data_IF_403939809933
#
_entry.id   IF_403939809933
#
_cell.length_a   1.000
_cell.length_b   1.000
_cell.length_c   1.000
_cell.angle_alpha   90.00
_cell.angle_beta   90.00
_cell.angle_gamma   90.00
#
_symmetry.space_group_name_H-M   'P 1'
#
loop_
_entity.id
_entity.type
_entity.pdbx_description
1 polymer ?
#
# COMPACT_ATOMS: atom_id res chain seq x y z
N UNK A 1 -1.72 -19.13 31.20
CA UNK A 1 -1.20 -18.20 30.68
C UNK A 1 -0.27 -18.64 29.96
N UNK A 2 -0.21 -18.29 28.92
CA UNK A 2 1.62 -18.46 28.46
C UNK A 2 2.50 -17.29 28.23
N UNK A 3 3.71 -17.59 28.77
CA UNK A 3 4.45 -16.17 29.12
C UNK A 3 4.74 -15.66 27.92
N UNK A 4 4.59 -14.07 28.32
CA UNK A 4 4.92 -13.48 27.03
C UNK A 4 6.08 -13.19 26.41
N UNK A 5 6.87 -13.92 25.35
CA UNK A 5 8.29 -13.92 25.14
C UNK A 5 8.45 -12.85 25.12
N UNK A 6 9.43 -12.24 25.48
CA UNK A 6 10.56 -11.11 25.72
C UNK A 6 10.29 -10.19 24.02
N UNK A 7 9.38 -9.64 23.44
CA UNK A 7 9.51 -9.23 21.97
C UNK A 7 10.00 -8.15 22.77
N UNK A 8 11.37 -7.99 21.49
CA UNK A 8 12.18 -7.45 21.59
C UNK A 8 12.20 -6.13 20.75
N UNK A 9 12.15 -4.65 21.05
CA UNK A 9 12.16 -3.61 20.87
C UNK A 9 13.57 -3.75 19.19
N UNK A 10 12.98 -3.15 17.72
CA UNK A 10 14.45 -2.76 17.00
C UNK A 10 15.12 -2.16 17.66
N UNK A 11 15.82 -2.55 16.76
CA UNK A 11 17.47 -1.89 16.61
C UNK A 11 18.13 -1.67 15.69
N UNK A 12 19.41 -0.52 15.51
CA UNK A 12 20.47 -0.67 14.59
C UNK A 12 19.51 -0.50 13.14
N UNK A 13 18.65 0.52 13.09
CA UNK A 13 18.22 1.19 12.21
C UNK A 13 19.47 1.58 10.99
N UNK A 14 19.04 1.22 9.88
CA UNK A 14 20.01 1.27 8.61
C UNK A 14 18.99 2.07 7.70
N UNK A 15 19.52 3.24 6.90
CA UNK A 15 18.66 3.74 5.79
C UNK A 15 19.25 4.20 4.98
N UNK A 16 19.15 3.97 3.52
CA UNK A 16 19.68 4.03 2.40
C UNK A 16 18.17 4.91 1.31
N UNK A 17 18.71 6.09 0.72
CA UNK A 17 17.83 6.53 -0.31
C UNK A 17 18.06 5.87 -1.66
N UNK A 18 16.93 5.08 -2.20
CA UNK A 18 17.11 4.34 -3.62
C UNK A 18 15.97 5.06 -4.76
N UNK A 19 16.34 4.87 -5.72
CA UNK A 19 15.55 5.30 -7.06
C UNK A 19 15.21 3.65 -7.42
N UNK A 20 13.89 3.80 -8.02
CA UNK A 20 13.41 3.15 -9.37
C UNK A 20 12.76 3.75 -10.23
N UNK A 21 12.40 3.19 -11.17
CA UNK A 21 11.61 3.50 -12.45
C UNK A 21 10.09 2.56 -12.54
N UNK A 22 8.70 3.33 -12.82
CA UNK A 22 7.69 3.30 -12.72
C UNK A 22 7.12 3.76 -14.23
N UNK A 23 7.40 2.58 -15.30
CA UNK A 23 7.38 3.50 -16.62
C UNK A 23 8.38 4.47 -17.09
N UNK A 24 7.90 5.77 -17.05
CA UNK A 24 8.67 7.33 -17.70
C UNK A 24 8.92 7.62 -15.96
N UNK A 25 8.25 7.65 -14.59
CA UNK A 25 8.20 7.67 -13.77
C UNK A 25 9.51 7.56 -12.87
N UNK A 26 10.64 8.09 -12.73
CA UNK A 26 11.25 8.07 -11.42
C UNK A 26 10.93 8.28 -9.82
N UNK A 27 10.98 7.10 -9.39
CA UNK A 27 10.36 6.78 -8.13
C UNK A 27 11.45 6.81 -6.95
N UNK A 28 11.39 7.59 -5.81
CA UNK A 28 12.54 7.67 -4.79
C UNK A 28 11.87 6.95 -3.98
N UNK A 29 12.74 6.31 -2.45
CA UNK A 29 12.25 5.72 -1.54
C UNK A 29 13.25 5.33 -0.68
N UNK A 30 13.02 5.25 0.40
CA UNK A 30 13.70 5.25 1.46
C UNK A 30 13.92 3.60 1.83
N UNK A 31 14.85 3.04 1.71
CA UNK A 31 14.90 1.65 2.40
C UNK A 31 15.82 1.34 3.80
N UNK A 32 14.47 0.78 4.37
CA UNK A 32 14.96 0.90 5.92
C UNK A 32 15.28 -0.85 6.25
N UNK A 33 16.65 -0.73 6.92
CA UNK A 33 16.66 -2.04 7.67
C UNK A 33 16.96 -2.24 8.88
N UNK A 34 16.40 -3.18 9.86
CA UNK A 34 16.68 -2.91 10.92
C UNK A 34 16.96 -4.11 11.67
N UNK A 35 17.60 -4.33 13.39
CA UNK A 35 17.72 -5.47 13.48
C UNK A 35 16.78 -5.60 14.38
N UNK A 36 16.08 -7.19 14.28
CA UNK A 36 14.67 -7.54 15.09
C UNK A 36 14.87 -9.00 15.46
N UNK A 37 15.03 -9.48 17.33
CA UNK A 37 15.51 -10.61 17.63
C UNK A 37 17.19 -10.55 17.03
N UNK A 38 17.06 -12.09 16.55
CA UNK A 38 18.36 -12.64 15.50
C UNK A 38 18.41 -12.19 14.48
N UNK A 39 17.13 -11.45 13.93
CA UNK A 39 17.69 -11.14 12.30
C UNK A 39 18.10 -9.75 12.20
N UNK A 40 19.30 -9.57 11.70
CA UNK A 40 20.19 -7.94 11.38
C UNK A 40 19.75 -7.25 10.16
N UNK A 41 19.88 -6.47 10.33
CA UNK A 41 19.95 -5.78 9.12
C UNK A 41 20.48 -5.70 7.77
N UNK A 42 21.78 -6.73 8.06
CA UNK A 42 22.50 -7.15 7.10
C UNK A 42 22.66 -8.63 6.70
N UNK A 43 21.53 -9.39 7.51
CA UNK A 43 21.42 -10.48 7.60
C UNK A 43 21.58 -11.30 6.25
N UNK A 44 22.26 -11.94 5.66
CA UNK A 44 22.35 -12.63 4.73
C UNK A 44 21.43 -13.76 4.02
N UNK A 45 21.65 -14.64 3.21
CA UNK A 45 20.39 -15.39 2.64
C UNK A 45 20.14 -17.29 3.04
N UNK A 46 21.29 -17.47 4.08
CA UNK A 46 21.33 -18.33 5.14
C UNK A 46 22.55 -18.83 5.48
N UNK A 47 22.32 -19.63 6.79
CA UNK A 47 21.04 -20.07 7.67
C UNK A 47 20.29 -18.75 8.15
N UNK A 48 19.29 -19.37 8.55
CA UNK A 48 18.29 -18.01 9.04
C UNK A 48 18.66 -17.97 9.97
N UNK A 49 17.96 -16.34 11.28
CA UNK A 49 17.93 -16.46 11.97
C UNK A 49 17.98 -17.35 13.25
N UNK A 50 18.88 -17.52 14.41
CA UNK A 50 18.68 -18.88 15.22
C UNK A 50 17.39 -18.48 16.08
N UNK A 51 16.40 -17.53 16.05
CA UNK A 51 15.57 -17.73 16.48
C UNK A 51 13.86 -18.10 15.60
N UNK A 52 14.94 -17.70 14.09
CA UNK A 52 13.42 -17.87 13.04
C UNK A 52 13.20 -19.28 13.67
N UNK A 53 11.91 -19.21 13.22
CA UNK A 53 10.91 -20.33 13.96
C UNK A 53 9.84 -20.63 12.77
N UNK A 54 10.64 -20.86 11.65
CA UNK A 54 9.63 -21.18 10.57
C UNK A 54 8.12 -20.24 10.36
N UNK A 55 8.73 -18.77 10.30
CA UNK A 55 7.63 -17.87 10.10
C UNK A 55 6.85 -17.26 11.65
N UNK A 56 7.50 -18.17 12.62
CA UNK A 56 6.47 -17.66 13.73
C UNK A 56 7.28 -17.13 14.93
N UNK A 57 8.73 -17.16 14.88
CA UNK A 57 9.62 -15.83 14.79
C UNK A 57 8.69 -14.74 15.55
N UNK A 58 8.76 -14.67 16.96
CA UNK A 58 8.08 -13.65 18.20
C UNK A 58 8.45 -12.18 17.98
N UNK A 59 8.61 -11.89 16.41
CA UNK A 59 9.01 -10.36 16.02
C UNK A 59 7.76 -9.34 15.61
N UNK A 60 7.41 -8.53 16.04
CA UNK A 60 6.27 -7.54 16.01
C UNK A 60 5.89 -7.18 14.63
N UNK A 61 4.53 -7.19 14.37
CA UNK A 61 4.29 -6.79 12.96
C UNK A 61 4.15 -5.35 12.63
N UNK A 62 3.87 -5.20 13.56
CA UNK A 62 2.98 -3.44 13.35
C UNK A 62 4.37 -2.14 14.24
N UNK A 63 4.93 -1.29 12.84
CA UNK A 63 5.59 -0.10 13.33
C UNK A 63 5.21 1.18 12.95
N UNK A 64 6.08 1.80 13.50
CA UNK A 64 5.64 3.18 12.89
C UNK A 64 6.80 3.42 12.35
N UNK A 65 6.80 4.14 11.15
CA UNK A 65 8.05 5.05 10.34
C UNK A 65 7.69 6.45 11.05
N UNK A 66 8.51 7.14 11.49
CA UNK A 66 8.79 8.26 12.18
C UNK A 66 10.06 9.32 11.01
N UNK A 67 9.62 10.37 10.32
CA UNK A 67 10.11 10.67 9.55
C UNK A 67 10.49 12.55 9.85
N UNK A 68 10.94 13.34 9.93
CA UNK A 68 11.34 14.60 10.50
C UNK A 68 10.80 15.09 11.42
N UNK A 69 10.34 13.98 12.53
CA UNK A 69 10.34 14.23 13.88
C UNK A 69 8.58 14.29 14.29
N UNK A 70 7.70 13.27 12.80
CA UNK A 70 6.66 13.26 12.57
C UNK A 70 6.35 11.30 12.50
N UNK A 71 5.35 10.70 13.37
CA UNK A 71 4.83 9.57 12.49
C UNK A 71 4.32 9.79 11.27
N UNK A 72 4.41 9.06 10.27
CA UNK A 72 4.78 9.59 8.97
C UNK A 72 3.86 8.48 8.37
N UNK A 73 4.09 6.98 8.46
CA UNK A 73 3.40 5.87 8.38
C UNK A 73 3.09 4.93 9.02
N UNK A 74 2.00 3.51 9.18
CA UNK A 74 2.07 2.82 10.20
C UNK A 74 2.07 1.62 8.91
N UNK A 75 3.16 0.92 9.33
CA UNK A 75 3.79 -0.62 8.56
C UNK A 75 3.27 -1.58 9.43
N UNK A 76 2.87 -2.54 8.53
CA UNK A 76 2.29 -3.89 8.91
C UNK A 76 2.84 -4.79 8.48
N UNK A 77 4.08 -6.04 8.81
CA UNK A 77 4.75 -6.43 7.94
C UNK A 77 4.19 -8.13 8.52
N UNK A 78 3.71 -8.80 7.03
CA UNK A 78 3.85 -10.11 7.20
C UNK A 78 5.15 -10.55 6.33
N UNK A 79 5.33 -12.01 6.86
CA UNK A 79 6.21 -13.08 5.87
C UNK A 79 5.96 -14.41 6.02
N UNK A 80 6.03 -14.82 4.92
CA UNK A 80 6.23 -16.19 4.52
C UNK A 80 6.69 -17.12 5.40
N UNK A 81 6.12 -18.31 5.70
CA UNK A 81 6.97 -19.21 7.36
C UNK A 81 8.57 -19.54 6.87
N UNK A 82 8.99 -19.55 4.89
CA UNK A 82 9.97 -20.03 4.46
C UNK A 82 11.31 -18.66 4.25
N UNK A 83 10.55 -17.38 4.18
CA UNK A 83 11.86 -16.37 4.16
C UNK A 83 11.36 -15.41 5.65
N UNK A 84 12.49 -14.82 6.20
CA UNK A 84 12.44 -14.07 7.13
C UNK A 84 12.77 -12.77 7.36
N UNK A 85 13.60 -12.60 5.60
CA UNK A 85 13.97 -11.23 4.90
C UNK A 85 12.85 -10.24 5.04
N UNK A 86 11.98 -10.31 4.88
CA UNK A 86 10.95 -9.35 5.13
C UNK A 86 10.40 -8.68 6.03
N UNK A 87 11.02 -9.74 7.04
CA UNK A 87 10.76 -9.08 8.69
C UNK A 87 11.41 -8.18 9.49
N UNK A 88 12.54 -7.88 8.74
CA UNK A 88 13.15 -6.96 8.96
C UNK A 88 13.69 -5.17 8.38
N UNK A 89 12.89 -5.67 7.37
CA UNK A 89 13.26 -4.18 6.47
C UNK A 89 11.75 -3.88 5.56
N UNK A 90 11.43 -2.36 5.18
CA UNK A 90 10.37 -1.75 4.67
C UNK A 90 11.00 -0.66 3.22
N UNK A 91 9.95 -0.51 2.27
CA UNK A 91 10.03 0.80 1.55
C UNK A 91 9.13 1.54 2.10
N UNK A 92 9.96 3.07 2.16
CA UNK A 92 9.38 4.09 2.13
C UNK A 92 9.08 4.98 0.82
N UNK A 93 7.72 4.77 0.84
CA UNK A 93 7.84 5.89 -0.78
C UNK A 93 8.08 7.35 -0.74
N UNK A 94 8.76 8.02 -1.68
CA UNK A 94 9.10 9.42 -1.13
C UNK A 94 8.74 9.86 -2.70
N UNK A 95 7.67 9.54 -4.07
CA UNK A 95 7.54 10.07 -4.44
C UNK A 95 8.53 10.41 -5.80
N UNK A 96 8.19 11.33 -6.88
CA UNK A 96 9.24 11.73 -7.90
C UNK A 96 10.06 13.09 -7.40
N UNK A 97 9.67 13.77 -6.63
CA UNK A 97 10.17 15.12 -5.98
C UNK A 97 10.88 14.72 -4.52
N UNK A 98 12.00 14.02 -3.96
CA UNK A 98 12.06 13.75 -2.80
C UNK A 98 12.51 15.12 -2.23
N UNK A 99 12.33 15.56 -0.81
CA UNK A 99 13.03 16.26 0.10
C UNK A 99 14.51 16.35 0.41
N UNK A 100 14.92 16.98 0.43
CA UNK A 100 16.69 17.28 0.47
C UNK A 100 17.20 16.55 1.96
N UNK A 101 16.55 16.13 2.70
CA UNK A 101 16.95 15.84 3.77
C UNK A 101 15.48 14.84 4.89
N UNK A 102 16.33 13.58 5.13
CA UNK A 102 15.41 12.87 5.76
C UNK A 102 15.70 12.44 7.12
N UNK A 103 15.57 12.54 8.09
CA UNK A 103 15.71 12.31 9.38
C UNK A 103 14.57 10.78 10.33
N UNK A 104 15.19 9.74 10.07
CA UNK A 104 14.82 8.97 9.96
C UNK A 104 14.71 7.66 11.55
N UNK A 105 13.26 7.25 12.30
CA UNK A 105 13.42 6.61 13.16
C UNK A 105 12.52 5.55 13.06
N UNK A 106 12.52 4.39 13.83
CA UNK A 106 11.28 3.85 13.99
C UNK A 106 11.06 2.83 15.44
N UNK A 107 9.79 2.27 15.63
CA UNK A 107 9.50 1.72 16.90
C UNK A 107 8.32 0.61 16.23
N UNK A 108 8.21 -0.62 17.38
CA UNK A 108 7.19 -0.92 17.15
C UNK A 108 6.19 -0.94 18.04
N UNK A 109 4.81 -1.80 17.52
CA UNK A 109 3.99 -2.18 18.53
C UNK A 109 3.68 -3.24 19.53
N UNK A 110 3.77 -3.73 20.01
CA UNK A 110 3.93 -4.85 20.90
C UNK A 110 2.88 -4.80 22.26
N UNK A 111 2.25 -5.90 21.96
CA UNK A 111 1.11 -6.14 23.27
C UNK A 111 0.65 -4.58 23.86
N UNK A 112 -0.18 -3.96 22.69
CA UNK A 112 -0.66 -2.79 22.32
C UNK A 112 0.52 -1.58 22.83
N UNK A 113 1.31 -1.38 23.63
CA UNK A 113 1.89 -0.19 23.70
C UNK A 113 3.22 -0.18 22.47
N UNK A 114 3.43 1.03 22.01
CA UNK A 114 4.73 1.31 21.41
C UNK A 114 6.11 1.11 22.20
N UNK A 115 6.89 0.37 21.68
CA UNK A 115 8.25 0.19 21.98
C UNK A 115 8.94 1.49 22.15
N UNK A 116 10.23 1.77 22.45
CA UNK A 116 11.10 2.45 22.34
C UNK A 116 11.69 2.81 20.89
N UNK A 117 12.30 4.05 20.62
CA UNK A 117 12.03 3.78 19.26
C UNK A 117 14.29 3.24 18.63
N UNK A 118 14.00 2.72 17.68
CA UNK A 118 15.60 3.17 16.76
C UNK A 118 16.18 4.13 17.28
N UNK A 119 18.09 3.75 16.63
CA UNK A 119 18.41 5.06 16.72
C UNK A 119 17.73 5.93 15.25
N UNK A 120 18.21 6.97 15.32
CA UNK A 120 17.84 7.89 14.27
C UNK A 120 18.99 8.03 12.91
N UNK A 121 18.12 7.67 11.88
CA UNK A 121 19.52 8.14 10.76
C UNK A 121 18.97 8.97 9.89
N UNK A 122 20.06 9.69 9.34
CA UNK A 122 20.01 11.24 8.69
C UNK A 122 19.92 10.51 7.14
N UNK A 123 19.21 10.51 5.82
CA UNK A 123 19.94 10.41 4.34
C UNK A 123 19.31 11.72 3.48
N UNK A 124 19.91 11.81 2.76
CA UNK A 124 19.58 12.64 1.48
C UNK A 124 19.74 12.00 0.15
N UNK A 125 18.55 12.72 -0.95
CA UNK A 125 18.46 12.37 -2.28
C UNK A 125 19.87 12.04 -3.12
N UNK A 126 21.01 13.21 -2.76
CA UNK A 126 21.85 12.78 -3.03
C UNK A 126 22.82 11.64 -3.35
N UNK A 127 22.67 10.71 -2.21
CA UNK A 127 23.46 9.53 -2.47
C UNK A 127 22.56 8.66 -2.94
N UNK A 128 21.40 8.97 -3.91
CA UNK A 128 20.56 7.69 -4.29
C UNK A 128 21.08 7.29 -4.86
N UNK A 129 20.54 5.39 -4.85
CA UNK A 129 21.30 4.43 -5.98
C UNK A 129 20.49 3.55 -6.83
N UNK A 130 20.16 3.21 -7.74
CA UNK A 130 19.37 2.32 -8.53
C UNK A 130 18.78 1.08 -7.06
N UNK A 131 17.75 0.77 -6.95
CA UNK A 131 16.61 -0.13 -6.63
C UNK A 131 17.70 -1.61 -6.74
N UNK A 132 17.88 -2.20 -6.45
CA UNK A 132 17.76 -3.66 -6.76
C UNK A 132 17.47 -4.86 -5.31
N UNK A 133 17.32 -5.59 -5.98
CA UNK A 133 16.37 -6.88 -5.11
C UNK A 133 17.71 -7.42 -4.55
N UNK A 134 17.37 -8.18 -3.84
CA UNK A 134 18.59 -9.13 -3.09
C UNK A 134 18.61 -10.45 -4.16
N UNK A 135 19.60 -11.01 -4.57
CA UNK A 135 19.33 -12.54 -5.01
C UNK A 135 18.40 -13.20 -4.33
N UNK A 136 17.14 -13.67 -5.16
CA UNK A 136 16.51 -14.63 -4.69
C UNK A 136 16.78 -16.21 -4.79
N UNK A 137 16.72 -17.22 -3.92
CA UNK A 137 16.96 -17.91 -3.77
C UNK A 137 15.75 -18.66 -5.11
N UNK A 138 16.55 -19.39 -6.38
CA UNK A 138 15.26 -19.66 -7.08
C UNK A 138 14.76 -20.61 -6.55
N UNK A 139 12.95 -20.39 -6.87
CA UNK A 139 11.75 -20.95 -6.39
C UNK A 139 12.23 -22.19 -6.67
N UNK A 140 12.08 -23.74 -5.91
CA UNK A 140 11.75 -24.87 -6.96
C UNK A 140 10.22 -24.49 -6.91
N UNK A 141 9.83 -24.58 -8.73
CA UNK A 141 8.74 -24.62 -9.02
C UNK A 141 7.66 -25.02 -8.78
N UNK A 142 6.88 -23.96 -7.61
CA UNK A 142 5.96 -24.24 -6.99
C UNK A 142 4.83 -24.34 -7.84
N UNK A 143 4.34 -25.67 -8.42
CA UNK A 143 3.25 -25.88 -9.19
C UNK A 143 1.97 -25.16 -7.85
N UNK A 144 1.74 -24.33 -8.47
CA UNK A 144 0.22 -23.85 -7.29
C UNK A 144 0.31 -22.18 -7.62
N UNK A 145 0.59 -21.16 -8.68
CA UNK A 145 0.10 -20.20 -8.07
C UNK A 145 -1.15 -20.35 -8.53
N UNK A 146 -1.77 -19.61 -7.43
CA UNK A 146 -3.15 -19.55 -7.11
C UNK A 146 -3.99 -18.29 -7.94
N UNK A 147 -4.73 -19.04 -9.44
CA UNK A 147 -5.13 -18.54 -10.34
C UNK A 147 -6.76 -18.22 -9.98
N UNK A 148 -7.06 -18.31 -8.67
CA UNK A 148 -8.21 -17.73 -8.05
C UNK A 148 -8.41 -16.38 -7.58
N UNK A 149 -9.80 -15.77 -8.60
CA UNK A 149 -9.51 -14.04 -9.28
C UNK A 149 -9.43 -13.41 -7.68
N UNK A 150 -9.11 -12.09 -7.62
CA UNK A 150 -8.52 -11.44 -6.94
C UNK A 150 -9.74 -10.46 -7.08
N UNK A 151 -10.20 -10.07 -5.37
CA UNK A 151 -11.29 -9.07 -5.35
C UNK A 151 -11.56 -8.24 -4.19
N UNK A 152 -11.91 -6.44 -4.37
CA UNK A 152 -12.51 -6.57 -3.32
C UNK A 152 -12.53 -4.64 -3.33
N UNK A 153 -13.09 -4.38 -2.45
CA UNK A 153 -12.56 -2.59 -2.14
C UNK A 153 -12.92 -2.12 -0.63
N UNK A 154 -12.14 -1.14 -0.96
CA UNK A 154 -12.20 -0.78 0.93
C UNK A 154 -13.87 -0.25 0.75
N UNK A 155 -13.97 -0.52 1.98
CA UNK A 155 -15.41 -0.63 2.97
C UNK A 155 -15.39 0.63 3.66
N UNK A 156 -14.66 0.92 4.81
CA UNK A 156 -14.68 2.05 5.35
C UNK A 156 -12.87 2.56 5.82
N UNK A 157 -13.30 3.87 5.40
CA UNK A 157 -14.40 4.66 4.96
C UNK A 157 -14.72 4.27 3.20
N UNK A 158 -16.03 4.79 3.57
CA UNK A 158 -16.50 3.53 2.19
C UNK A 158 -16.06 3.97 0.63
N UNK A 159 -15.69 3.33 -0.22
CA UNK A 159 -15.14 3.66 -1.26
C UNK A 159 -16.24 4.44 -2.49
N UNK A 160 -15.52 4.74 -3.66
CA UNK A 160 -16.47 5.57 -4.68
C UNK A 160 -17.19 4.04 -5.33
N UNK A 161 -16.56 3.47 -5.46
CA UNK A 161 -16.96 1.74 -6.11
C UNK A 161 -17.99 1.16 -5.34
N UNK A 162 -17.62 1.25 -4.12
CA UNK A 162 -18.79 0.46 -3.57
C UNK A 162 -20.06 2.03 -3.33
N UNK A 163 -19.54 3.02 -2.66
CA UNK A 163 -21.02 4.14 -2.83
C UNK A 163 -21.87 3.52 -4.32
N UNK A 164 -21.02 3.84 -5.17
CA UNK A 164 -21.55 3.91 -6.89
C UNK A 164 -22.38 2.67 -7.39
N UNK A 165 -21.35 1.53 -7.15
CA UNK A 165 -21.82 0.30 -7.68
C UNK A 165 -22.73 -0.67 -6.81
N UNK A 166 -21.68 -0.80 -5.31
CA UNK A 166 -22.12 -2.12 -4.80
C UNK A 166 -23.45 -1.69 -4.07
N UNK A 167 -23.09 0.02 -3.26
CA UNK A 167 -24.75 0.30 -2.67
C UNK A 167 -25.76 1.18 -3.16
N UNK A 168 -25.13 1.80 -4.81
CA UNK A 168 -26.17 2.08 -5.55
C UNK A 168 -26.79 3.19 -5.00
N UNK A 169 -25.79 4.11 -3.99
CA UNK A 169 -25.85 5.41 -3.93
C UNK A 169 -27.12 6.39 -4.53
N UNK A 170 -27.81 7.32 -3.96
CA UNK A 170 -28.81 8.27 -4.30
C UNK A 170 -28.30 9.62 -5.23
N UNK A 171 -27.16 9.98 -4.88
CA UNK A 171 -26.91 11.27 -4.62
C UNK A 171 -26.20 11.85 -6.68
N UNK A 172 -26.58 12.65 -6.75
CA UNK A 172 -26.92 13.09 -8.43
C UNK A 172 -25.52 12.72 -9.20
N UNK A 173 -23.98 12.61 -8.21
CA UNK A 173 -22.69 12.38 -9.03
C UNK A 173 -22.90 10.88 -8.86
N UNK A 174 -23.31 9.94 -7.87
CA UNK A 174 -23.66 8.59 -8.18
C UNK A 174 -23.97 8.00 -9.10
N UNK A 175 -25.11 8.56 -9.23
CA UNK A 175 -26.49 7.66 -10.38
C UNK A 175 -25.75 8.50 -11.73
N UNK A 176 -24.90 9.81 -11.77
CA UNK A 176 -23.86 9.79 -12.95
C UNK A 176 -23.01 9.18 -13.49
N UNK A 177 -22.29 8.64 -12.28
CA UNK A 177 -20.84 7.96 -12.55
C UNK A 177 -21.76 6.42 -12.64
N UNK A 178 -22.35 5.82 -12.12
CA UNK A 178 -23.20 4.60 -12.81
C UNK A 178 -23.82 4.74 -14.18
N UNK A 179 -24.22 5.26 -14.91
CA UNK A 179 -24.30 5.87 -16.13
C UNK A 179 -23.46 5.72 -17.17
N UNK A 180 -22.50 6.20 -16.70
CA UNK A 180 -21.31 6.39 -17.36
C UNK A 180 -19.76 5.48 -17.30
N UNK A 181 -19.98 4.81 -16.21
CA UNK A 181 -19.68 3.22 -16.69
C UNK A 181 -20.27 2.66 -17.20
N UNK A 182 -19.23 1.29 -17.77
CA UNK A 182 -20.03 0.33 -18.53
C UNK A 182 -19.77 -0.98 -17.49
N UNK A 183 -18.68 -1.09 -16.96
CA UNK A 183 -18.63 -2.42 -15.68
C UNK A 183 -19.27 -1.81 -14.32
N UNK A 184 -20.00 -3.35 -13.65
CA UNK A 184 -20.88 -3.08 -12.31
C UNK A 184 -20.14 -3.53 -11.79
N UNK A 185 -18.92 -4.03 -11.61
CA UNK A 185 -17.80 -5.24 -10.92
C UNK A 185 -17.10 -3.62 -9.68
N UNK A 186 -17.95 -3.89 -8.79
CA UNK A 186 -17.65 -2.52 -7.76
C UNK A 186 -16.21 -3.46 -6.99
N UNK A 187 -15.80 -4.67 -6.66
CA UNK A 187 -14.95 -5.30 -6.46
C UNK A 187 -13.72 -5.49 -7.55
N UNK A 188 -13.49 -5.09 -8.48
CA UNK A 188 -12.58 -5.12 -9.38
C UNK A 188 -12.16 -3.50 -10.63
N UNK A 189 -12.16 -2.70 -8.94
CA UNK A 189 -11.38 -1.78 -10.06
C UNK A 189 -9.91 -1.88 -10.50
N UNK A 190 -9.47 -2.08 -11.77
CA UNK A 190 -8.42 -2.22 -12.45
C UNK A 190 -7.80 -1.47 -13.52
N UNK A 191 -6.64 -1.44 -14.01
CA UNK A 191 -6.30 -0.46 -14.85
C UNK A 191 -7.06 -1.22 -16.36
N UNK A 192 -7.48 -2.71 -16.40
CA UNK A 192 -7.82 -3.21 -17.66
C UNK A 192 -6.70 -4.49 -18.10
N UNK A 193 -7.17 -5.04 -18.65
CA UNK A 193 -6.17 -6.42 -19.10
C UNK A 193 -5.04 -5.76 -20.36
N UNK A 194 -6.04 -5.12 -21.54
CA UNK A 194 -4.88 -4.68 -22.01
C UNK A 194 -3.67 -3.64 -21.91
N UNK A 195 -4.23 -3.31 -21.15
CA UNK A 195 -3.22 -2.15 -20.53
C UNK A 195 -2.55 -2.77 -19.63
N UNK A 196 -2.88 -3.32 -18.94
CA UNK A 196 -2.18 -4.28 -18.07
C UNK A 196 -1.08 -5.18 -18.96
N UNK A 197 -1.41 -5.87 -20.04
CA UNK A 197 -0.80 -6.41 -21.18
C UNK A 197 0.30 -5.98 -21.57
N UNK A 198 -0.19 -4.30 -21.89
CA UNK A 198 0.53 -3.79 -22.57
C UNK A 198 2.10 -2.97 -22.06
N UNK A 199 1.84 -2.94 -20.46
CA UNK A 199 2.66 -2.24 -19.71
C UNK A 199 2.33 -3.34 -18.31
N UNK A 200 3.00 -4.12 -17.81
CA UNK A 200 3.04 -4.86 -16.78
C UNK A 200 3.02 -4.50 -15.32
N UNK A 201 1.79 -4.06 -14.61
CA UNK A 201 2.14 -3.22 -13.58
C UNK A 201 3.23 -4.37 -12.32
N UNK A 202 3.59 -5.56 -12.66
CA UNK A 202 4.25 -6.46 -11.87
C UNK A 202 5.63 -6.29 -12.22
N UNK A 203 6.92 -5.66 -11.62
CA UNK A 203 8.34 -5.74 -11.95
C UNK A 203 9.01 -7.17 -11.54
N UNK A 204 8.70 -8.43 -12.13
CA UNK A 204 9.22 -9.35 -11.88
C UNK A 204 11.06 -9.43 -11.48
N UNK A 205 12.21 -8.82 -12.04
CA UNK A 205 12.96 -8.53 -11.75
C UNK A 205 13.36 -7.81 -10.64
N UNK A 206 12.87 -6.95 -10.45
CA UNK A 206 12.85 -6.12 -8.83
C UNK A 206 11.87 -6.48 -7.91
N UNK A 207 10.98 -7.20 -7.94
CA UNK A 207 10.21 -7.46 -6.95
C UNK A 207 9.42 -6.30 -6.52
N UNK A 208 8.84 -5.25 -7.46
CA UNK A 208 7.73 -4.33 -7.23
C UNK A 208 6.35 -4.34 -8.06
N UNK A 209 5.56 -3.41 -7.34
CA UNK A 209 4.50 -2.96 -7.85
C UNK A 209 4.88 -1.85 -8.58
N UNK A 210 4.82 -1.78 -10.12
CA UNK A 210 4.70 -0.35 -11.27
C UNK A 210 3.14 0.18 -10.91
N UNK A 211 2.68 0.74 -10.22
CA UNK A 211 1.54 1.48 -10.21
C UNK A 211 1.38 2.76 -10.58
N UNK A 212 2.31 3.39 -10.10
CA UNK A 212 2.43 4.98 -10.93
C UNK A 212 1.99 5.35 -12.15
N UNK A 213 2.91 4.52 -13.05
CA UNK A 213 2.92 4.86 -14.55
C UNK A 213 1.26 4.90 -14.99
N UNK A 214 0.35 4.25 -14.06
CA UNK A 214 -1.27 3.95 -14.65
C UNK A 214 -1.79 5.39 -14.64
N UNK A 215 -1.34 6.13 -13.69
CA UNK A 215 -2.13 7.06 -13.55
C UNK A 215 -1.86 8.83 -14.39
N UNK A 216 -2.80 8.73 -15.08
CA UNK A 216 -2.64 10.18 -16.20
C UNK A 216 -3.94 10.94 -15.50
N UNK A 217 -3.51 12.27 -15.69
CA UNK A 217 -4.26 13.36 -15.20
C UNK A 217 -5.55 13.31 -13.89
N UNK A 218 -6.62 13.06 -14.09
CA UNK A 218 -7.30 13.01 -12.94
C UNK A 218 -8.51 11.62 -13.12
N UNK A 219 -7.48 10.33 -13.23
CA UNK A 219 -7.83 9.10 -13.91
C UNK A 219 -8.17 8.22 -12.27
N UNK A 220 -7.51 8.84 -11.08
CA UNK A 220 -6.88 8.08 -10.19
C UNK A 220 -7.54 7.01 -10.07
N UNK A 221 -9.36 7.46 -9.82
CA UNK A 221 -10.46 6.49 -9.28
C UNK A 221 -10.75 5.37 -10.44
N UNK A 222 -10.86 5.83 -11.65
CA UNK A 222 -11.09 4.47 -12.50
C UNK A 222 -9.81 3.73 -13.05
N UNK A 223 -8.38 4.09 -12.43
CA UNK A 223 -7.18 3.40 -12.85
C UNK A 223 -7.08 3.57 -14.44
N UNK A 224 -7.59 4.98 -14.81
CA UNK A 224 -7.83 5.01 -16.40
C UNK A 224 -8.36 3.71 -17.03
N UNK A 225 -9.18 3.00 -16.57
CA UNK A 225 -10.12 1.75 -17.22
C UNK A 225 -11.20 2.49 -17.54
N UNK A 226 -11.46 2.67 -18.97
CA UNK A 226 -12.75 2.93 -19.88
C UNK A 226 -14.08 2.71 -18.81
N UNK A 227 -14.26 1.22 -18.79
CA UNK A 227 -15.35 1.01 -18.00
C UNK A 227 -15.67 1.19 -16.36
N UNK A 228 -14.87 2.36 -15.95
CA UNK A 228 -15.10 2.89 -14.65
C UNK A 228 -14.79 4.15 -14.63
N UNK A 229 -14.79 5.05 -15.89
CA UNK A 229 -14.61 6.34 -16.08
C UNK A 229 -15.95 7.41 -15.24
N UNK A 230 -16.79 6.86 -14.67
CA UNK A 230 -18.00 7.57 -13.98
C UNK A 230 -17.05 7.61 -12.85
N UNK A 231 -16.09 7.05 -12.18
CA UNK A 231 -15.46 6.70 -10.88
C UNK A 231 -14.80 8.36 -11.30
N UNK A 232 -14.18 8.66 -12.11
CA UNK A 232 -13.89 9.91 -11.91
C UNK A 232 -14.23 11.08 -12.43
N UNK A 233 -15.38 11.18 -12.38
CA UNK A 233 -16.39 12.48 -12.43
C UNK A 233 -15.57 13.62 -10.94
N UNK A 234 -15.55 14.61 -11.36
CA UNK A 234 -14.86 15.62 -10.38
C UNK A 234 -16.83 16.60 -9.87
N UNK A 235 -16.55 16.73 -8.44
CA UNK A 235 -17.99 17.20 -8.25
C UNK A 235 -18.20 18.71 -8.72
N UNK A 236 -19.28 18.68 -8.97
CA UNK A 236 -20.39 20.42 -9.95
C UNK A 236 -21.01 20.36 -9.14
N UNK A 237 -21.63 21.85 -9.78
CA UNK A 237 -23.32 22.43 -9.05
C UNK A 237 -24.23 21.41 -9.55
N UNK A 238 -23.72 20.78 -10.58
CA UNK A 238 -25.33 20.35 -11.03
C UNK A 238 -25.19 18.28 -10.43
N UNK A 239 -23.99 18.29 -9.99
CA UNK A 239 -23.73 16.76 -9.68
C UNK A 239 -24.08 16.46 -8.33
N UNK A 240 -23.52 17.60 -7.57
CA UNK A 240 -22.99 17.86 -5.94
C UNK A 240 -21.95 17.31 -5.64
N UNK A 241 -21.83 16.86 -4.54
CA UNK A 241 -20.51 16.48 -3.95
C UNK A 241 -20.27 14.60 -3.71
N UNK A 242 -19.45 14.14 -3.88
CA UNK A 242 -19.26 12.33 -3.44
C UNK A 242 -19.60 12.26 -2.90
N UNK A 243 -20.48 11.41 -1.75
CA UNK A 243 -20.48 11.10 -0.57
C UNK A 243 -19.79 10.66 -0.11
N UNK A 244 -19.43 11.28 1.67
CA UNK A 244 -18.61 11.41 2.53
C UNK A 244 -18.99 10.29 3.50
N UNK A 245 -17.47 9.73 4.05
CA UNK A 245 -17.41 8.92 5.46
C UNK A 245 -16.46 9.95 6.07
N UNK A 246 -17.56 10.54 7.42
CA UNK A 246 -16.65 11.10 8.52
C UNK A 246 -15.61 10.78 9.34
N UNK A 247 -14.63 11.53 9.89
CA UNK A 247 -13.45 11.19 10.45
C UNK A 247 -13.16 12.18 11.46
N UNK A 248 -12.54 11.44 12.15
CA UNK A 248 -12.64 12.45 13.33
C UNK A 248 -10.99 12.77 13.96
N UNK A 249 -10.24 14.31 13.50
CA UNK A 249 -9.14 14.66 13.64
C UNK A 249 -8.37 14.60 14.16
N UNK A 250 -9.13 14.18 15.62
CA UNK A 250 -8.60 14.42 16.63
C UNK A 250 -8.39 12.62 17.46
N UNK A 251 -8.80 11.68 16.39
CA UNK A 251 -8.97 10.51 16.91
C UNK A 251 -7.01 9.72 17.14
N UNK A 252 -7.37 9.45 18.41
CA UNK A 252 -5.93 8.79 18.64
C UNK A 252 -5.18 7.59 17.92
N UNK A 253 -6.57 7.06 17.14
CA UNK A 253 -6.92 5.66 15.94
C UNK A 253 -7.60 5.75 15.25
N UNK A 254 -7.44 5.20 14.08
CA UNK A 254 -8.58 5.25 13.05
C UNK A 254 -8.70 3.30 12.59
N UNK A 255 -9.54 2.85 12.28
CA UNK A 255 -9.80 1.67 11.84
C UNK A 255 -10.07 1.78 10.65
N UNK A 256 -9.29 1.10 9.63
CA UNK A 256 -9.84 0.87 8.28
C UNK A 256 -10.47 -0.40 8.04
N UNK A 257 -11.24 -0.57 7.01
CA UNK A 257 -11.62 -1.64 6.03
C UNK A 257 -11.85 -1.86 5.05
N UNK A 258 -11.54 -3.44 4.43
CA UNK A 258 -11.97 -3.73 3.26
C UNK A 258 -12.50 -4.90 3.31
N UNK A 259 -13.11 -4.97 1.86
CA UNK A 259 -14.61 -5.97 1.94
C UNK A 259 -13.77 -7.03 0.59
N UNK A 260 -13.26 -8.20 1.01
CA UNK A 260 -12.42 -9.02 -0.15
C UNK A 260 -13.63 -9.93 -0.45
N UNK A 261 -13.61 -10.09 -1.61
CA UNK A 261 -14.79 -11.49 -2.09
C UNK A 261 -13.61 -12.38 -2.71
N UNK A 262 -12.11 -12.22 -2.76
CA UNK A 262 -11.35 -13.31 -2.70
C UNK A 262 -10.17 -12.38 -2.48
N UNK A 263 -9.15 -13.21 -0.94
CA UNK A 263 -8.41 -12.52 -0.25
C UNK A 263 -6.89 -13.20 -0.57
N UNK A 264 -6.24 -12.59 -1.05
CA UNK A 264 -4.92 -12.90 -1.35
C UNK A 264 -3.58 -12.50 0.26
N UNK A 265 -2.98 -13.69 -0.20
CA UNK A 265 -1.66 -13.73 0.84
C UNK A 265 -0.04 -14.11 -0.03
N UNK A 266 0.17 -13.20 -0.40
CA UNK A 266 1.92 -13.60 -0.90
C UNK A 266 2.42 -12.22 -0.92
N UNK A 267 4.18 -12.78 -0.39
CA UNK A 267 5.34 -11.43 -0.10
C UNK A 267 5.41 -10.44 -1.05
N UNK A 268 4.49 -10.56 -2.22
CA UNK A 268 4.59 -9.65 -3.82
C UNK A 268 3.18 -8.58 -3.13
N UNK A 269 2.41 -9.08 -2.33
CA UNK A 269 0.92 -7.96 -2.10
C UNK A 269 1.40 -6.85 -1.26
N UNK A 270 0.32 -5.68 -1.40
CA UNK A 270 0.56 -5.09 -0.67
C UNK A 270 -0.56 -4.13 -0.51
N UNK A 271 -1.41 -3.49 0.68
CA UNK A 271 -2.02 -2.36 0.42
C UNK A 271 -1.20 -1.06 0.95
N UNK A 272 -1.51 -0.37 0.00
CA UNK A 272 -0.55 1.20 0.28
C UNK A 272 -1.84 1.86 -0.12
N UNK A 273 -1.89 3.04 1.27
CA UNK A 273 -2.98 4.04 1.58
C UNK A 273 -2.65 5.41 1.60
N UNK A 274 -3.13 6.22 1.10
CA UNK A 274 -2.50 7.38 0.30
C UNK A 274 -3.99 8.40 0.81
N UNK A 275 -3.31 9.96 0.94
CA UNK A 275 -4.06 10.79 1.47
C UNK A 275 -3.85 12.51 0.17
N UNK A 276 -5.08 13.09 -0.01
CA UNK A 276 -4.66 14.02 -0.92
C UNK A 276 -3.97 14.99 0.46
N UNK A 277 -3.00 15.99 -0.37
CA UNK A 277 -2.05 17.06 -0.04
C UNK A 277 -3.58 17.72 0.65
N UNK A 278 -3.21 18.77 1.63
CA UNK A 278 -3.80 19.35 2.48
C UNK A 278 -4.12 21.00 1.55
N UNK A 279 -5.65 21.15 1.16
CA UNK A 279 -5.90 22.09 0.65
C UNK A 279 -6.17 21.59 -0.74
N UNK A 280 -6.28 20.59 -0.97
CA UNK A 280 -6.70 19.61 -2.56
C UNK A 280 -8.00 20.43 -2.58
N UNK A 281 -8.39 20.40 -4.03
CA UNK A 281 -9.97 21.08 -4.38
C UNK A 281 -10.28 19.81 -5.16
N UNK A 282 -11.24 19.42 -4.65
CA UNK A 282 -12.18 18.31 -5.42
C UNK A 282 -13.00 18.89 -6.70
N UNK A 283 -13.24 20.07 -7.14
CA UNK A 283 -14.15 20.69 -8.26
C UNK A 283 -12.67 20.37 -9.59
N UNK A 284 -11.59 20.20 -9.10
CA UNK A 284 -10.53 19.90 -10.66
C UNK A 284 -10.60 18.06 -11.03
N UNK A 285 -11.25 16.66 -9.89
CA UNK A 285 -11.01 15.69 -9.81
C UNK A 285 -10.31 15.46 -9.13
N UNK A 286 -9.53 13.68 -8.73
CA UNK A 286 -8.36 13.35 -8.08
C UNK A 286 -7.24 12.88 -9.49
N UNK A 287 -6.21 13.45 -9.60
CA UNK A 287 -4.70 13.61 -10.40
C UNK A 287 -4.07 12.49 -9.00
N UNK A 288 -2.98 11.95 -9.17
CA UNK A 288 -2.32 11.12 -8.45
C UNK A 288 -1.40 12.64 -8.30
N UNK A 289 -0.92 13.92 -8.62
CA UNK A 289 -0.11 14.30 -7.90
C UNK A 289 -0.80 15.52 -6.83
N UNK A 290 -1.97 14.94 -6.67
CA UNK A 290 -3.07 15.50 -5.29
C UNK A 290 -2.99 14.53 -4.41
N UNK A 291 -2.12 13.60 -4.40
CA UNK A 291 -1.99 12.31 -3.31
C UNK A 291 -0.22 13.09 -2.79
N UNK A 292 -0.69 12.78 -1.24
CA UNK A 292 0.78 13.00 -0.38
C UNK A 292 1.88 11.80 -1.19
N UNK A 293 3.06 11.71 -0.88
CA UNK A 293 3.83 10.22 -1.63
C UNK A 293 3.73 9.58 -0.79
N UNK A 294 4.09 9.48 0.83
CA UNK A 294 4.26 8.62 0.92
C UNK A 294 2.74 8.06 1.89
N UNK A 295 2.53 7.34 1.59
CA UNK A 295 1.66 6.03 1.90
C UNK A 295 1.30 6.12 3.74
N UNK A 296 0.34 6.54 4.36
CA UNK A 296 0.14 6.66 6.01
C UNK A 296 -0.12 5.56 6.04
N UNK A 297 -0.37 4.16 5.53
CA UNK A 297 -0.48 2.75 5.94
C UNK A 297 -0.26 2.20 4.96
N UNK A 298 0.87 0.59 5.63
CA UNK A 298 1.46 -0.01 4.22
C UNK A 298 1.07 -1.49 5.27
N UNK A 299 0.37 -2.03 4.43
CA UNK A 299 0.47 -3.59 5.15
C UNK A 299 0.93 -4.54 3.86
N UNK A 300 2.09 -5.28 4.42
CA UNK A 300 2.74 -5.74 3.09
C UNK A 300 2.45 -7.41 3.30
N UNK A 301 2.19 -8.39 2.35
CA UNK A 301 1.71 -9.39 2.50
C UNK A 301 0.42 -9.85 2.87
N UNK A 302 -0.08 -9.47 4.18
CA UNK A 302 -1.53 -9.53 4.53
C UNK A 302 -1.26 -11.16 5.86
N UNK A 303 -2.04 -10.89 6.62
CA UNK A 303 -2.29 -12.24 7.63
C UNK A 303 -2.19 -13.43 6.98
N UNK A 304 -1.87 -14.17 7.55
CA UNK A 304 -2.02 -15.84 7.14
C UNK A 304 -3.81 -15.91 7.40
N UNK A 305 -4.75 -15.36 7.97
CA UNK A 305 -5.65 -15.59 8.31
C UNK A 305 -6.79 -14.43 7.71
N UNK A 306 -7.40 -14.39 6.71
CA UNK A 306 -8.22 -13.19 6.02
C UNK A 306 -9.21 -12.18 7.29
N UNK A 307 -9.57 -12.42 8.43
CA UNK A 307 -10.18 -11.81 9.30
C UNK A 307 -9.04 -10.91 10.14
N UNK A 308 -7.44 -11.16 10.37
CA UNK A 308 -6.78 -10.43 10.74
C UNK A 308 -6.12 -9.50 9.69
N UNK A 309 -6.75 -9.43 8.32
CA UNK A 309 -6.21 -7.78 7.93
C UNK A 309 -7.42 -7.65 6.62
N UNK A 310 -9.13 -7.87 7.04
CA UNK A 310 -9.75 -7.19 6.34
C UNK A 310 -9.97 -5.96 7.41
N UNK A 311 -8.61 -5.40 8.84
CA UNK A 311 -9.64 -4.47 9.58
C UNK A 311 -8.14 -3.73 9.70
N UNK A 312 -7.70 -2.54 10.04
CA UNK A 312 -6.34 -2.34 9.95
C UNK A 312 -6.56 -0.82 11.13
N UNK A 313 -5.86 -1.23 12.52
CA UNK A 313 -5.91 0.20 13.45
C UNK A 313 -4.88 1.08 13.65
N UNK A 314 -4.60 2.22 13.24
CA UNK A 314 -3.41 2.83 12.74
C UNK A 314 -3.53 4.54 13.52
N UNK A 315 -2.50 5.23 14.06
CA UNK A 315 -2.34 6.38 14.23
C UNK A 315 -1.85 7.46 13.65
N UNK A 316 -1.24 6.65 12.50
CA UNK A 316 -0.70 8.05 11.48
C UNK A 316 -1.82 8.57 10.28
N UNK A 317 -2.66 8.80 10.51
CA UNK A 317 -3.18 9.63 9.52
C UNK A 317 -3.00 11.04 9.31
N UNK A 318 -2.53 11.48 8.59
CA UNK A 318 -2.16 13.00 8.86
C UNK A 318 -3.14 13.87 9.49
N UNK A 319 -3.15 14.69 9.81
CA UNK A 319 -3.88 15.46 10.12
C UNK A 319 -4.18 16.33 9.03
N UNK A 320 -6.03 16.99 9.13
CA UNK A 320 -6.91 17.28 7.95
C UNK A 320 -7.62 18.32 8.40
N UNK A 321 -8.19 18.51 7.85
CA UNK A 321 -9.82 19.35 8.25
C UNK A 321 -10.78 19.61 6.72
N UNK A 322 -11.62 19.52 7.19
CA UNK A 322 -13.12 18.91 5.71
C UNK A 322 -12.72 18.11 5.14
N UNK A 323 -12.79 18.40 3.69
CA UNK A 323 -12.84 17.14 2.29
C UNK A 323 -11.30 16.51 2.09
N UNK A 324 -11.11 15.55 1.84
CA UNK A 324 -10.08 15.05 1.85
C UNK A 324 -10.29 13.64 0.61
N UNK A 325 -9.87 13.50 0.25
CA UNK A 325 -9.60 11.92 -0.68
C UNK A 325 -8.96 10.96 -0.15
N UNK A 326 -8.97 9.31 0.17
CA UNK A 326 -8.44 8.40 0.75
C UNK A 326 -8.21 7.48 -0.40
N UNK A 327 -7.03 7.48 -0.63
CA UNK A 327 -6.89 5.88 -1.72
C UNK A 327 -6.07 4.64 -1.29
N UNK A 328 -6.60 3.60 -1.74
CA UNK A 328 -5.96 2.87 -1.15
C UNK A 328 -5.81 2.03 -3.08
N UNK A 329 -4.51 1.65 -3.02
CA UNK A 329 -3.92 0.63 -3.84
C UNK A 329 -3.43 -0.68 -2.91
N UNK A 330 -4.09 -1.58 -3.62
CA UNK A 330 -3.97 -3.39 -3.58
C UNK A 330 -3.67 -3.95 -4.28
N UNK A 331 -2.30 -4.76 -4.45
CA UNK A 331 -1.56 -5.31 -5.73
C UNK A 331 -0.32 -5.98 -5.63
N UNK A 332 -0.18 -6.66 -6.37
CA UNK A 332 1.53 -7.77 -6.04
C UNK A 332 1.22 -8.93 -7.49
N UNK A 333 2.21 -9.63 -7.62
CA UNK A 333 2.55 -10.42 -8.34
C UNK A 333 1.12 -11.78 -8.71
N UNK A 334 0.46 -11.12 -10.08
CA UNK A 334 -0.45 -11.52 -10.20
C UNK A 334 -1.72 -11.30 -11.52
N UNK A 335 -2.62 -11.46 -11.79
CA UNK A 335 -3.55 -10.75 -13.07
C UNK A 335 -3.55 -11.66 -14.12
N UNK A 336 -3.50 -11.09 -15.72
CA UNK A 336 -3.61 -11.87 -17.21
C UNK A 336 -2.61 -12.78 -17.18
N UNK A 337 -2.53 -13.62 -17.87
CA UNK A 337 -1.34 -14.51 -18.39
C UNK A 337 -0.17 -13.44 -19.40
N UNK A 338 0.89 -13.61 -19.18
CA UNK A 338 1.52 -13.12 -20.42
C UNK A 338 1.78 -14.20 -21.45
N UNK A 339 1.25 -14.02 -22.34
CA UNK A 339 1.59 -14.30 -23.69
C UNK A 339 2.76 -15.83 -24.11
N UNK A 340 4.05 -15.48 -23.27
CA UNK A 340 5.28 -15.81 -23.53
C UNK A 340 5.58 -16.41 -22.72
N UNK A 341 5.05 -16.36 -21.51
CA UNK A 341 5.39 -16.63 -19.81
C UNK A 341 6.72 -15.62 -19.02
N UNK A 342 6.54 -14.25 -20.22
CA UNK A 342 7.21 -13.37 -19.68
C UNK A 342 7.27 -12.66 -18.43
N UNK A 343 7.64 -12.39 -17.47
CA UNK A 343 7.29 -11.34 -16.06
C UNK A 343 7.54 -12.20 -15.11
N UNK A 344 7.74 -13.83 -15.42
CA UNK A 344 7.36 -14.79 -14.29
C UNK A 344 5.47 -15.02 -14.64
N UNK A 345 5.16 -15.44 -15.80
CA UNK A 345 4.16 -15.79 -16.24
C UNK A 345 2.88 -15.39 -16.26
N UNK A 346 2.84 -13.68 -15.66
CA UNK A 346 1.89 -13.00 -15.20
C UNK A 346 2.29 -11.12 -15.25
N UNK A 347 0.88 -10.60 -15.82
CA UNK A 347 1.38 -9.38 -16.02
C UNK A 347 1.69 -8.71 -14.42
N UNK A 348 1.44 -8.98 -13.44
CA UNK A 348 1.11 -8.43 -12.45
C UNK A 348 -0.76 -7.66 -12.42
N UNK A 349 -0.90 -7.40 -11.02
CA UNK A 349 -2.46 -6.63 -11.22
C UNK A 349 -2.54 -5.74 -9.99
N UNK A 350 -3.06 -4.51 -9.70
CA UNK A 350 -3.65 -3.74 -8.62
C UNK A 350 -4.75 -3.27 -8.54
N UNK A 351 -5.72 -3.26 -7.72
CA UNK A 351 -7.12 -3.13 -7.21
C UNK A 351 -6.91 -1.06 -6.47
N UNK A 352 -7.82 -0.71 -6.65
CA UNK A 352 -7.84 0.90 -6.49
C UNK A 352 -9.26 1.11 -6.11
N UNK A 353 -9.39 2.02 -4.81
CA UNK A 353 -10.42 2.31 -3.75
C UNK A 353 -10.02 3.80 -3.59
N UNK A 354 -11.00 4.39 -4.31
CA UNK A 354 -10.74 5.75 -3.89
C UNK A 354 -12.15 6.16 -2.53
N UNK A 355 -11.87 6.92 -1.95
CA UNK A 355 -12.48 7.12 -0.16
C UNK A 355 -12.76 8.79 -0.30
N UNK A 356 -13.99 9.39 -0.43
CA UNK A 356 -14.48 10.58 0.05
C UNK A 356 -14.50 10.47 1.25
N UNK A 357 -13.89 11.78 2.09
CA UNK A 357 -14.05 11.67 3.56
C UNK A 357 -13.80 13.27 3.96
N UNK A 358 -14.60 13.50 4.96
CA UNK A 358 -14.62 14.85 5.82
C UNK A 358 -14.36 14.73 7.25
N UNK A 359 -13.23 15.35 7.18
CA UNK A 359 -12.35 15.68 8.60
C UNK A 359 -13.29 16.22 9.34
N UNK A 360 -13.98 16.22 10.99
CA UNK A 360 -14.45 17.28 11.89
C UNK A 360 -13.85 17.32 12.99
#
# INVERSE_FOLDING_TARGET
MSSSANVQAPSGLLADIKHRTDGSHRMFGIHLRWQIGGNRPDHGTWPPPEDWNDGNAPYPHVYEVWINGAARQTVILYWPAWDWSPSNSHWVDLGEEPDAEYRVKIRAKVDGSFTAFTNEVTVTPDSAVPWSTAPQKTEGARSGVDASPRHGTVDHPRSRAAAVIRDEDPSPICAKARAENTSTTWQEVVPGKDRMLADYPWNHALHYLEYRKFFQGSTVASTGNPAFAGLDLAPRADLGDWPTTRLDAGAERHTFSYDYMAYHTNETWSHRWFITREGWNPSGGLSWENLEPIPFLVEVQGAPREEDSTHWEFATLPSRSGRAAIVDVWGGHGGPDTTDGGNGGKTGEFFLSVCDVEFH
#
